data_IF_015485267905
#
_entry.id   IF_015485267905
#
_cell.length_a   1.000
_cell.length_b   1.000
_cell.length_c   1.000
_cell.angle_alpha   90.00
_cell.angle_beta   90.00
_cell.angle_gamma   90.00
#
_symmetry.space_group_name_H-M   'P 1'
#
loop_
_entity.id
_entity.type
_entity.pdbx_description
1 polymer ?
#
# COMPACT_ATOMS: atom_id res chain seq x y z
N UNK A 1 -13.18 1.95 -1.49
CA UNK A 1 -12.10 0.98 -2.17
C UNK A 1 -12.28 -0.37 -2.02
N UNK A 2 -12.28 -1.46 -2.66
CA UNK A 2 -12.61 -2.93 -2.80
C UNK A 2 -11.14 -3.51 -1.97
N UNK A 3 -10.40 -2.51 -1.50
CA UNK A 3 -8.89 -3.50 -0.97
C UNK A 3 -9.89 -4.13 0.45
N UNK A 4 -8.23 -4.89 1.27
CA UNK A 4 -8.57 -5.98 2.15
C UNK A 4 -9.56 -4.62 3.79
N UNK A 5 -8.74 -3.26 3.41
CA UNK A 5 -9.63 -2.40 4.64
C UNK A 5 -11.01 -2.33 4.37
N UNK A 6 -11.14 -1.74 3.06
CA UNK A 6 -12.85 -1.64 2.90
C UNK A 6 -13.77 -2.77 2.79
N UNK A 7 -12.81 -4.09 2.61
CA UNK A 7 -13.74 -5.05 2.54
C UNK A 7 -14.14 -5.73 3.66
N UNK A 8 -12.89 -5.79 4.98
CA UNK A 8 -13.28 -5.62 6.08
C UNK A 8 -14.01 -4.83 7.02
N UNK A 9 -13.90 -3.98 6.28
CA UNK A 9 -14.99 -2.51 6.83
C UNK A 9 -16.67 -3.30 6.47
N UNK A 10 -16.35 -3.79 5.55
CA UNK A 10 -18.28 -3.85 5.02
C UNK A 10 -18.88 -5.38 6.07
N UNK A 11 -17.67 -6.43 5.85
CA UNK A 11 -18.22 -7.46 7.15
C UNK A 11 -18.33 -7.08 8.01
N UNK A 12 -17.52 -6.22 8.74
CA UNK A 12 -17.92 -5.93 10.11
C UNK A 12 -19.40 -4.64 10.21
N UNK A 13 -19.30 -3.88 9.70
CA UNK A 13 -20.58 -2.94 9.19
C UNK A 13 -21.72 -4.33 9.08
N UNK A 14 -21.68 -4.89 8.35
CA UNK A 14 -22.94 -5.95 7.90
C UNK A 14 -23.03 -7.17 9.61
N UNK A 15 -21.89 -7.13 10.17
CA UNK A 15 -22.07 -7.83 11.05
C UNK A 15 -23.37 -7.20 12.12
N UNK A 16 -22.52 -5.87 11.67
CA UNK A 16 -23.83 -4.99 13.10
C UNK A 16 -24.55 -4.47 12.82
N UNK A 17 -25.32 -5.34 11.68
CA UNK A 17 -26.89 -4.70 11.12
C UNK A 17 -26.93 -3.88 10.62
N UNK A 18 -25.45 -3.20 9.97
CA UNK A 18 -25.88 -2.36 9.48
C UNK A 18 -25.83 -2.76 8.17
N UNK A 19 -26.93 -1.63 6.97
CA UNK A 19 -26.65 -1.93 5.21
C UNK A 19 -25.16 -1.13 5.30
N UNK A 20 -24.49 -1.94 4.09
CA UNK A 20 -22.89 -1.54 3.63
C UNK A 20 -23.02 -1.69 2.60
N UNK A 21 -22.23 -0.67 1.78
CA UNK A 21 -22.28 -0.53 0.43
C UNK A 21 -20.71 -0.33 0.30
N UNK A 22 -19.95 -0.88 -0.75
CA UNK A 22 -18.87 -0.91 -1.14
C UNK A 22 -18.40 -0.25 -2.78
N UNK A 23 -17.97 0.86 -3.11
CA UNK A 23 -17.17 1.16 -3.93
C UNK A 23 -16.14 0.64 -4.39
N UNK A 24 -16.03 0.18 -5.24
CA UNK A 24 -14.52 0.33 -6.49
C UNK A 24 -14.50 0.79 -7.44
N UNK A 25 -13.69 1.36 -7.99
CA UNK A 25 -13.59 2.36 -9.43
C UNK A 25 -13.01 0.93 -10.34
N UNK A 26 -11.97 0.54 -10.08
CA UNK A 26 -10.79 -0.42 -11.00
C UNK A 26 -10.96 -1.94 -10.98
N UNK A 27 -10.48 -2.65 -9.73
CA UNK A 27 -9.99 -3.86 -8.96
C UNK A 27 -10.55 -4.32 -7.95
N UNK A 28 -11.29 -4.92 -7.88
CA UNK A 28 -11.85 -5.73 -6.40
C UNK A 28 -9.98 -6.63 -5.81
N UNK A 29 -9.97 -5.84 -4.58
CA UNK A 29 -8.64 -6.67 -3.97
C UNK A 29 -7.79 -5.67 -3.64
N UNK A 30 -7.65 -4.06 -4.61
CA UNK A 30 -6.85 -3.62 -4.45
C UNK A 30 -5.09 -4.14 -4.63
N UNK A 31 -3.86 -3.66 -4.04
CA UNK A 31 -3.12 -3.87 -4.40
C UNK A 31 -2.28 -5.28 -4.55
N UNK A 32 -2.98 -5.74 -3.32
CA UNK A 32 -2.53 -6.99 -3.10
C UNK A 32 -2.63 -8.42 -4.10
N UNK A 33 -3.81 -8.04 -5.29
CA UNK A 33 -3.94 -9.10 -6.28
C UNK A 33 -2.69 -9.29 -6.93
N UNK A 34 -1.50 -8.24 -7.23
CA UNK A 34 -0.34 -8.77 -8.27
C UNK A 34 0.70 -9.61 -7.23
N UNK A 35 -0.03 -9.73 -5.78
CA UNK A 35 1.36 -10.65 -4.89
C UNK A 35 0.77 -12.01 -5.81
N UNK A 36 2.29 -13.12 -6.05
CA UNK A 36 2.15 -14.19 -6.24
C UNK A 36 1.58 -15.10 -5.25
N UNK A 37 2.37 -14.95 -3.88
CA UNK A 37 1.96 -15.12 -2.29
C UNK A 37 2.16 -14.46 -1.78
N UNK A 38 0.93 -14.86 -0.18
CA UNK A 38 1.15 -14.30 0.79
C UNK A 38 1.34 -14.83 1.97
N UNK A 39 2.77 -14.96 2.43
CA UNK A 39 2.50 -16.16 3.54
C UNK A 39 2.67 -15.02 5.18
N UNK A 40 2.34 -13.69 5.32
CA UNK A 40 2.53 -13.10 6.34
C UNK A 40 1.46 -12.73 7.07
N UNK A 41 0.45 -13.07 6.47
CA UNK A 41 -0.86 -13.15 7.35
C UNK A 41 -1.07 -13.89 8.13
N UNK A 42 -1.44 -14.11 9.39
CA UNK A 42 -1.95 -14.67 10.39
C UNK A 42 -3.10 -15.42 10.61
N UNK A 43 -2.96 -16.68 10.45
CA UNK A 43 -3.69 -18.10 10.11
C UNK A 43 -4.13 -18.49 9.06
N UNK A 44 -3.46 -17.77 8.00
CA UNK A 44 -3.17 -18.66 6.63
C UNK A 44 -1.60 -18.72 6.53
N UNK A 45 -1.24 -20.02 6.23
CA UNK A 45 0.36 -20.51 5.85
C UNK A 45 0.95 -19.86 4.41
N UNK A 46 -0.44 -20.23 3.66
CA UNK A 46 0.26 -19.31 2.06
C UNK A 46 -1.06 -19.42 1.28
N UNK A 47 -1.02 -18.48 0.40
CA UNK A 47 -2.19 -18.00 -0.39
C UNK A 47 -1.99 -17.08 -1.48
N UNK A 48 -2.30 -16.82 -2.15
CA UNK A 48 -2.30 -16.07 -3.76
C UNK A 48 -2.81 -14.89 -3.17
N UNK A 49 -2.24 -13.34 -3.40
CA UNK A 49 -3.05 -12.57 -3.27
C UNK A 49 -4.47 -12.10 -4.14
N UNK A 50 -4.49 -12.79 -5.22
CA UNK A 50 -5.95 -12.60 -5.80
C UNK A 50 -6.66 -13.51 -5.17
N UNK A 51 -6.71 -14.95 -4.23
CA UNK A 51 -7.40 -15.82 -3.76
C UNK A 51 -7.62 -15.48 -2.85
N UNK A 52 -6.51 -14.69 -1.72
CA UNK A 52 -7.07 -13.78 -0.42
C UNK A 52 -8.07 -12.77 -0.66
N UNK A 53 -7.90 -11.90 -1.43
CA UNK A 53 -9.26 -11.09 -1.99
C UNK A 53 -10.64 -11.25 -2.64
N UNK A 54 -10.42 -12.98 -3.24
CA UNK A 54 -11.47 -13.64 -3.72
C UNK A 54 -12.20 -14.10 -2.21
N UNK A 55 -11.81 -14.67 -1.03
CA UNK A 55 -12.08 -14.92 -0.08
C UNK A 55 -12.61 -13.95 0.92
N UNK A 56 -11.91 -12.35 1.00
CA UNK A 56 -12.24 -11.30 1.62
C UNK A 56 -14.04 -10.97 0.67
N UNK A 57 -13.73 -10.95 -0.64
CA UNK A 57 -14.73 -10.53 -1.22
C UNK A 57 -16.55 -11.49 -1.07
N UNK A 58 -15.93 -12.86 -1.16
CA UNK A 58 -16.67 -13.51 -0.76
C UNK A 58 -17.77 -13.48 0.71
N UNK A 59 -16.92 -13.05 1.36
CA UNK A 59 -17.46 -13.40 3.36
C UNK A 59 -18.11 -11.92 2.73
N UNK A 60 -17.82 -11.20 2.34
CA UNK A 60 -18.39 -9.72 2.53
C UNK A 60 -19.99 -9.77 1.36
N UNK A 61 -20.20 -10.27 0.72
CA UNK A 61 -20.85 -10.33 -0.25
C UNK A 61 -22.23 -11.54 0.68
N UNK A 62 -21.69 -12.92 1.20
CA UNK A 62 -22.51 -13.56 1.69
C UNK A 62 -23.55 -13.07 3.63
N UNK A 63 -22.73 -11.85 3.69
CA UNK A 63 -22.87 -10.94 4.75
C UNK A 63 -24.17 -9.99 4.38
N UNK A 64 -23.94 -9.89 2.62
CA UNK A 64 -25.55 -8.67 2.18
C UNK A 64 -24.56 -7.48 1.63
N UNK A 65 -23.34 -7.51 1.76
CA UNK A 65 -22.39 -6.11 0.92
C UNK A 65 -22.99 -6.10 -0.21
N UNK A 66 -23.69 -4.63 -1.11
CA UNK A 66 -24.00 -4.28 -2.01
C UNK A 66 -22.30 -3.81 -2.29
N UNK A 67 -22.00 -4.33 -3.70
CA UNK A 67 -21.11 -3.89 -4.78
C UNK A 67 -21.03 -2.97 -5.52
N UNK A 68 -20.53 -1.91 -5.66
CA UNK A 68 -20.77 -0.88 -6.90
C UNK A 68 -19.32 -0.86 -7.44
N UNK A 69 -19.78 -0.96 -9.08
CA UNK A 69 -17.90 -1.02 -9.65
C UNK A 69 -18.39 0.71 -10.58
N UNK A 70 -18.39 1.73 -9.71
CA UNK A 70 -18.21 3.48 -9.77
C UNK A 70 -16.83 3.73 -9.50
N UNK A 71 -16.48 4.84 -9.74
CA UNK A 71 -15.31 5.67 -9.26
C UNK A 71 -15.77 6.45 -8.46
N UNK A 72 -15.57 6.63 -7.31
CA UNK A 72 -16.30 7.91 -6.11
C UNK A 72 -15.30 9.28 -6.81
N UNK A 73 -15.69 10.27 -7.50
CA UNK A 73 -15.42 11.66 -7.77
C UNK A 73 -15.23 12.41 -6.26
N UNK A 74 -15.80 12.39 -5.29
CA UNK A 74 -15.81 13.50 -4.26
C UNK A 74 -16.84 12.92 -3.27
N UNK A 75 -16.88 13.31 -2.55
CA UNK A 75 -17.91 13.71 -1.08
C UNK A 75 -18.39 15.22 -0.71
N UNK A 76 -19.69 14.90 -0.10
CA UNK A 76 -20.30 16.05 0.12
C UNK A 76 -21.12 15.89 1.11
N UNK A 77 -21.17 17.14 2.51
CA UNK A 77 -22.06 16.95 3.63
C UNK A 77 -23.23 17.76 3.15
N UNK A 78 -24.35 17.24 4.06
CA UNK A 78 -25.80 17.55 4.18
C UNK A 78 -25.93 17.67 5.62
N UNK A 79 -26.73 18.22 6.38
CA UNK A 79 -27.30 18.55 7.56
C UNK A 79 -27.32 17.63 8.60
N UNK A 80 -28.18 16.12 7.69
CA UNK A 80 -28.40 14.85 8.23
C UNK A 80 -27.86 13.71 7.57
N UNK A 81 -27.27 13.78 6.09
CA UNK A 81 -26.47 12.37 5.98
C UNK A 81 -25.39 12.77 5.21
N UNK A 82 -24.84 12.12 4.03
CA UNK A 82 -23.49 12.61 3.25
C UNK A 82 -23.49 11.40 2.10
N UNK A 83 -22.95 12.36 1.83
CA UNK A 83 -23.58 12.06 -0.51
C UNK A 83 -22.11 11.52 -0.89
N UNK A 84 -21.98 10.12 -1.10
CA UNK A 84 -21.41 9.67 -2.18
C UNK A 84 -21.32 10.14 -3.47
N UNK A 85 -20.34 11.02 -4.13
CA UNK A 85 -20.53 11.05 -5.61
C UNK A 85 -19.49 10.54 -6.82
N UNK A 86 -20.09 9.76 -7.45
CA UNK A 86 -19.10 8.69 -8.32
C UNK A 86 -19.32 9.65 -9.58
N UNK A 87 -18.82 8.87 -10.52
CA UNK A 87 -19.24 9.08 -12.24
C UNK A 87 -20.27 8.99 -12.76
N UNK A 88 -21.22 8.17 -12.08
CA UNK A 88 -22.86 7.75 -13.25
C UNK A 88 -23.90 8.26 -12.36
N UNK A 89 -23.49 8.53 -10.51
CA UNK A 89 -24.90 9.29 -9.63
C UNK A 89 -24.25 9.31 -8.40
N UNK A 90 -25.41 10.29 -7.73
CA UNK A 90 -24.87 10.22 -6.59
C UNK A 90 -25.71 9.22 -4.99
N UNK A 91 -25.23 9.36 -4.24
CA UNK A 91 -25.49 8.40 -3.20
C UNK A 91 -25.64 8.79 -1.66
N UNK A 92 -26.77 8.83 -1.09
CA UNK A 92 -27.25 9.21 0.24
C UNK A 92 -26.51 7.95 1.14
N UNK A 93 -25.57 8.37 2.50
CA UNK A 93 -25.36 7.62 3.63
C UNK A 93 -25.29 8.14 4.90
N UNK A 94 -25.33 7.84 5.87
CA UNK A 94 -25.50 7.91 7.42
C UNK A 94 -23.75 8.34 7.79
N UNK A 95 -22.69 7.89 6.78
CA UNK A 95 -21.56 7.56 7.37
C UNK A 95 -20.62 7.08 6.20
N UNK A 96 -19.11 7.04 6.22
CA UNK A 96 -18.16 6.99 5.07
C UNK A 96 -17.01 6.84 5.61
N UNK A 97 -16.65 5.31 4.93
CA UNK A 97 -15.40 5.02 5.02
C UNK A 97 -14.37 5.04 3.96
N UNK A 98 -13.36 5.93 3.99
CA UNK A 98 -12.25 5.93 3.02
C UNK A 98 -11.43 4.90 3.48
N UNK A 99 -11.05 3.93 2.56
CA UNK A 99 -10.03 2.97 2.19
C UNK A 99 -10.02 2.96 0.52
N UNK A 100 -9.03 3.81 0.22
CA UNK A 100 -8.70 3.44 -0.93
C UNK A 100 -7.22 3.57 -1.22
N UNK A 101 -6.43 3.05 -0.35
CA UNK A 101 -5.26 2.44 -0.44
C UNK A 101 -4.54 3.62 -0.47
N UNK A 102 -3.38 2.48 -1.55
CA UNK A 102 -1.88 3.89 -1.75
C UNK A 102 -1.91 2.88 -3.52
N UNK A 103 -0.96 3.74 -4.20
CA UNK A 103 -0.04 3.29 -5.42
C UNK A 103 1.42 3.41 -5.21
N UNK A 104 2.10 2.73 -5.80
CA UNK A 104 3.38 2.44 -5.53
C UNK A 104 4.06 3.82 -6.35
N UNK A 105 4.93 4.83 -6.64
CA UNK A 105 5.20 4.91 -7.50
C UNK A 105 6.82 4.03 -8.10
N UNK A 106 6.15 3.82 -9.86
CA UNK A 106 7.30 3.40 -10.05
C UNK A 106 8.46 4.73 -10.70
N UNK A 107 9.45 3.28 -10.96
CA UNK A 107 10.54 3.81 -11.73
C UNK A 107 10.71 4.33 -13.05
N UNK A 108 9.71 3.57 -13.94
CA UNK A 108 9.31 4.09 -14.98
C UNK A 108 10.22 3.99 -16.37
N UNK A 109 10.69 2.45 -16.10
CA UNK A 109 12.00 2.07 -16.40
C UNK A 109 11.40 0.79 -17.30
N UNK A 110 12.47 0.36 -18.66
CA UNK A 110 11.98 -0.65 -19.52
C UNK A 110 12.14 -1.67 -18.18
N UNK A 111 10.97 -2.78 -18.62
CA UNK A 111 11.09 -4.29 -18.05
C UNK A 111 10.52 -4.19 -16.31
N UNK A 112 9.96 -3.01 -15.62
CA UNK A 112 9.78 -2.69 -14.60
C UNK A 112 8.27 -3.35 -14.43
N UNK A 113 7.36 -3.04 -15.49
CA UNK A 113 6.06 -3.22 -14.95
C UNK A 113 5.90 -5.29 -15.39
N UNK A 114 6.57 -5.45 -16.29
CA UNK A 114 6.70 -6.73 -17.38
C UNK A 114 7.35 -7.95 -15.80
N UNK A 115 8.27 -7.18 -15.06
CA UNK A 115 8.97 -8.30 -14.23
C UNK A 115 8.32 -8.00 -12.55
N UNK A 116 7.28 -7.20 -12.59
CA UNK A 116 6.63 -7.33 -11.02
C UNK A 116 6.28 -8.27 -11.06
N UNK A 117 6.25 -8.90 -9.80
CA UNK A 117 6.12 -10.19 -9.26
C UNK A 117 6.93 -10.89 -10.03
N UNK A 118 7.97 -11.07 -10.33
CA UNK A 118 8.87 -11.97 -11.37
C UNK A 118 10.13 -11.60 -10.98
N UNK A 119 10.33 -11.10 -9.64
CA UNK A 119 11.81 -10.46 -9.31
C UNK A 119 11.78 -8.44 -9.05
N UNK A 120 10.69 -7.93 -9.77
CA UNK A 120 9.86 -6.51 -9.02
C UNK A 120 9.53 -6.44 -7.87
N UNK A 121 9.66 -6.21 -7.21
CA UNK A 121 9.00 -6.17 -6.27
C UNK A 121 8.74 -4.52 -5.38
N UNK A 122 7.69 -4.45 -4.52
CA UNK A 122 7.48 -2.50 -3.78
C UNK A 122 7.37 -3.06 -2.05
N UNK A 123 7.49 -4.07 -1.89
CA UNK A 123 7.37 -4.51 -0.16
C UNK A 123 8.44 -5.85 0.07
N UNK A 124 9.58 -5.40 0.57
CA UNK A 124 10.78 -6.51 0.93
C UNK A 124 10.13 -7.28 2.03
N UNK A 125 9.59 -6.72 3.10
CA UNK A 125 8.51 -7.41 3.86
C UNK A 125 7.68 -8.93 3.80
N UNK A 126 7.34 -8.49 2.65
CA UNK A 126 6.48 -9.62 2.00
C UNK A 126 6.92 -10.64 0.93
N UNK A 127 7.92 -9.72 0.22
CA UNK A 127 8.35 -10.66 -1.08
C UNK A 127 9.70 -11.23 -0.54
N UNK A 128 10.40 -10.67 0.48
CA UNK A 128 11.99 -10.60 0.72
C UNK A 128 12.21 -12.21 1.03
N UNK A 129 11.64 -12.90 1.97
CA UNK A 129 12.14 -14.19 2.40
C UNK A 129 12.56 -15.63 0.60
N UNK A 130 11.53 -14.78 -0.27
CA UNK A 130 11.73 -15.83 -1.69
C UNK A 130 13.62 -15.49 -1.89
N UNK A 131 14.24 -14.60 -1.52
CA UNK A 131 15.30 -14.10 -2.23
C UNK A 131 16.38 -14.34 -1.33
N UNK A 132 15.87 -14.87 -0.19
CA UNK A 132 16.88 -15.98 0.70
C UNK A 132 18.24 -16.52 -0.08
N UNK A 133 19.21 -15.83 0.55
CA UNK A 133 20.92 -16.38 0.15
C UNK A 133 20.88 -15.46 -1.73
N UNK A 134 19.88 -14.59 -1.89
CA UNK A 134 20.07 -14.42 -3.09
C UNK A 134 20.69 -12.65 -2.91
N UNK A 135 21.25 -12.49 -4.54
CA UNK A 135 21.48 -10.82 -4.72
C UNK A 135 20.49 -9.70 -5.01
N UNK A 136 20.06 -9.60 -3.83
CA UNK A 136 18.79 -8.28 -4.49
C UNK A 136 19.40 -6.81 -4.57
N UNK A 137 18.90 -6.06 -5.04
CA UNK A 137 18.60 -4.49 -5.28
C UNK A 137 17.62 -4.00 -4.67
N UNK A 138 17.90 -3.10 -3.94
CA UNK A 138 16.72 -2.18 -2.86
C UNK A 138 17.22 -0.72 -4.02
N UNK A 139 16.22 0.09 -3.97
CA UNK A 139 16.28 1.43 -5.15
C UNK A 139 14.88 2.26 -4.14
N UNK A 140 15.78 3.71 -3.78
CA UNK A 140 15.44 4.72 -2.63
C UNK A 140 16.29 5.18 -1.98
N UNK A 141 16.01 6.40 -1.43
CA UNK A 141 17.00 6.91 -0.36
C UNK A 141 15.99 7.97 1.05
N UNK A 142 15.07 7.53 1.12
CA UNK A 142 14.12 7.25 2.33
C UNK A 142 14.25 6.27 3.22
N UNK A 143 13.06 6.66 4.46
CA UNK A 143 13.79 5.44 5.64
C UNK A 143 13.27 4.44 5.29
N UNK A 144 12.00 4.04 4.34
CA UNK A 144 11.42 2.87 3.92
C UNK A 144 12.27 2.17 3.02
N UNK A 145 13.25 2.68 2.16
CA UNK A 145 14.62 1.95 1.45
C UNK A 145 15.31 1.86 2.53
N UNK A 146 15.56 2.41 3.47
CA UNK A 146 16.50 2.25 4.38
C UNK A 146 16.67 0.90 4.80
N UNK A 147 15.16 1.21 5.44
CA UNK A 147 14.40 -0.37 6.32
C UNK A 147 14.47 -1.84 5.72
N UNK A 148 13.92 -1.29 4.65
CA UNK A 148 13.67 -2.50 3.02
C UNK A 148 14.96 -3.29 3.33
N UNK A 149 16.23 -2.49 2.94
CA UNK A 149 17.77 -2.75 3.06
C UNK A 149 17.98 -3.48 4.35
N UNK A 150 18.01 -2.82 5.50
CA UNK A 150 17.97 -3.61 7.04
C UNK A 150 17.85 -4.89 7.09
N UNK A 151 16.33 -5.19 6.14
CA UNK A 151 15.87 -6.29 7.01
C UNK A 151 15.65 -7.14 5.86
N UNK A 152 16.08 -7.10 4.29
CA UNK A 152 16.48 -7.59 3.70
C UNK A 152 18.03 -8.46 3.84
N UNK A 153 19.00 -7.71 4.54
CA UNK A 153 20.52 -8.01 4.77
C UNK A 153 20.41 -8.74 5.64
N UNK A 154 19.40 -9.50 6.77
CA UNK A 154 19.34 -10.27 7.67
C UNK A 154 19.43 -11.48 6.41
N UNK A 155 18.85 -12.04 5.24
CA UNK A 155 19.21 -13.41 4.78
C UNK A 155 19.55 -13.10 3.58
N UNK A 156 19.66 -12.25 3.14
CA UNK A 156 19.81 -12.11 1.45
C UNK A 156 21.59 -12.22 1.51
N UNK A 157 21.93 -12.77 0.20
CA UNK A 157 23.35 -12.97 0.14
C UNK A 157 24.18 -11.56 0.27
N UNK A 158 24.02 -11.05 -1.10
CA UNK A 158 23.85 -9.43 -0.81
C UNK A 158 22.88 -8.18 -1.38
N UNK A 159 23.52 -7.42 -0.59
CA UNK A 159 22.13 -6.19 -0.56
C UNK A 159 23.27 -4.88 -1.50
N UNK A 160 22.27 -4.47 -2.91
CA UNK A 160 22.80 -3.02 -3.46
C UNK A 160 21.80 -2.08 -3.12
N UNK A 161 22.29 -0.72 -2.49
CA UNK A 161 21.05 0.15 -1.83
C UNK A 161 21.40 1.36 -2.86
N UNK A 162 20.57 1.62 -4.16
CA UNK A 162 20.75 2.43 -4.86
C UNK A 162 20.00 3.87 -5.06
N UNK A 163 20.58 4.66 -4.76
CA UNK A 163 19.88 5.56 -4.60
C UNK A 163 20.90 6.87 -5.33
N UNK A 164 19.72 7.44 -5.99
CA UNK A 164 20.25 8.82 -7.05
C UNK A 164 21.24 10.10 -6.55
N UNK A 165 21.34 10.33 -5.58
CA UNK A 165 22.37 11.17 -4.70
C UNK A 165 23.07 10.95 -3.69
N UNK A 166 24.05 11.52 -3.18
CA UNK A 166 25.23 11.35 -2.48
C UNK A 166 24.50 10.84 -1.31
N UNK A 167 23.26 11.95 -0.27
CA UNK A 167 22.94 11.90 0.49
C UNK A 167 21.66 11.37 0.34
N UNK A 168 20.88 9.94 2.02
CA UNK A 168 19.89 9.81 2.22
C UNK A 168 18.95 10.79 3.04
N UNK A 169 18.16 10.68 2.79
CA UNK A 169 16.55 11.55 3.38
C UNK A 169 15.96 10.77 4.91
N UNK A 170 16.22 9.31 4.81
CA UNK A 170 16.17 8.43 6.56
C UNK A 170 17.11 8.44 7.38
N UNK A 171 16.45 7.90 8.53
CA UNK A 171 17.07 8.24 9.38
C UNK A 171 18.74 7.50 9.64
N UNK A 172 19.86 8.35 9.95
CA UNK A 172 21.31 8.27 10.27
C UNK A 172 21.75 7.14 10.65
N UNK A 173 20.98 6.95 11.98
CA UNK A 173 21.29 5.82 12.42
C UNK A 173 21.66 4.35 11.65
N UNK A 174 20.14 4.23 11.16
CA UNK A 174 20.09 3.53 9.77
C UNK A 174 20.93 3.00 8.57
N UNK A 175 21.59 4.22 8.33
CA UNK A 175 22.57 4.31 7.53
C UNK A 175 23.83 3.63 8.21
N UNK A 176 24.12 4.32 9.60
CA UNK A 176 25.19 3.82 10.02
C UNK A 176 25.21 2.20 10.31
N UNK A 177 24.16 1.49 10.69
CA UNK A 177 23.78 0.43 10.87
C UNK A 177 24.15 -0.62 9.45
N UNK A 178 23.49 -0.30 8.75
CA UNK A 178 23.89 -0.70 6.96
C UNK A 178 25.23 -0.52 6.63
N UNK A 179 26.01 0.62 7.23
CA UNK A 179 27.23 0.57 6.67
C UNK A 179 28.49 -0.36 7.11
N UNK A 180 28.16 -0.81 8.90
CA UNK A 180 28.63 -2.48 9.39
C UNK A 180 28.20 -3.52 8.39
N UNK A 181 27.60 -3.26 7.95
CA UNK A 181 26.98 -4.92 7.08
C UNK A 181 28.06 -5.19 5.94
N UNK A 182 28.94 -6.08 6.53
CA UNK A 182 29.84 -6.43 5.33
C UNK A 182 28.73 -7.32 3.91
N UNK A 183 27.63 -7.39 3.95
CA UNK A 183 26.84 -7.80 2.55
C UNK A 183 25.79 -6.52 2.08
N UNK A 184 26.11 -5.50 2.88
CA UNK A 184 25.05 -4.17 2.13
C UNK A 184 26.23 -3.44 1.58
N UNK A 185 25.80 -3.33 -0.26
CA UNK A 185 26.97 -2.11 -0.59
C UNK A 185 25.34 -0.93 -1.20
N UNK A 186 26.59 -0.10 -1.06
CA UNK A 186 25.62 1.44 -1.50
C UNK A 186 26.00 2.02 -2.77
N UNK A 187 25.50 2.16 -3.28
CA UNK A 187 25.45 2.26 -5.17
C UNK A 187 24.63 4.18 -4.93
N UNK A 188 25.88 5.22 -4.65
CA UNK A 188 25.31 6.57 -4.58
C UNK A 188 25.57 7.00 -6.04
N UNK A 189 24.59 8.22 -6.27
CA UNK A 189 24.45 9.02 -7.64
C UNK A 189 23.85 8.47 -8.46
N UNK A 190 23.38 7.27 -8.43
CA UNK A 190 23.06 6.26 -9.56
C UNK A 190 21.81 5.92 -9.57
N UNK A 191 20.84 5.71 -11.12
CA UNK A 191 19.63 5.54 -11.13
C UNK A 191 19.54 3.82 -12.13
N UNK A 192 18.91 3.65 -11.81
CA UNK A 192 18.10 2.22 -12.69
C UNK A 192 18.01 2.79 -13.93
N UNK A 193 18.24 2.52 -15.31
CA UNK A 193 17.69 2.59 -16.32
C UNK A 193 16.93 1.65 -16.84
N UNK A 194 17.38 0.27 -16.50
CA UNK A 194 16.82 -0.72 -17.37
C UNK A 194 16.60 -1.80 -16.21
N UNK A 195 15.50 -2.88 -16.45
CA UNK A 195 15.50 -4.27 -15.01
C UNK A 195 15.48 -5.17 -16.38
N UNK A 196 16.21 -5.74 -16.52
CA UNK A 196 16.67 -7.09 -17.70
C UNK A 196 16.49 -8.67 -16.80
N UNK A 197 15.83 -9.49 -18.02
CA UNK A 197 15.92 -11.16 -17.59
C UNK A 197 14.41 -11.12 -18.39
N UNK A 198 14.28 -12.51 -18.92
CA UNK A 198 13.57 -13.07 -19.52
C UNK A 198 11.71 -13.41 -19.24
N UNK A 199 11.81 -14.04 -17.93
CA UNK A 199 11.11 -14.70 -17.49
C UNK A 199 10.90 -14.02 -15.39
N UNK A 200 12.06 -13.92 -15.38
CA UNK A 200 12.38 -13.11 -13.86
C UNK A 200 13.60 -12.40 -14.23
N UNK A 201 14.02 -11.31 -12.98
CA UNK A 201 14.83 -10.32 -12.73
C UNK A 201 16.29 -11.51 -12.79
N UNK A 202 16.88 -10.67 -13.55
CA UNK A 202 18.35 -11.10 -14.04
C UNK A 202 19.66 -9.77 -13.81
N UNK A 203 19.42 -8.78 -13.99
CA UNK A 203 20.14 -7.56 -13.84
C UNK A 203 19.34 -6.31 -13.94
N UNK A 204 20.28 -5.42 -13.69
CA UNK A 204 19.88 -3.72 -13.93
C UNK A 204 20.95 -3.32 -14.92
N UNK A 205 20.44 -2.60 -15.74
CA UNK A 205 21.32 -1.48 -16.19
C UNK A 205 20.79 -0.22 -15.23
N UNK A 206 22.48 0.13 -15.25
CA UNK A 206 22.36 1.34 -13.76
C UNK A 206 23.53 2.69 -14.63
N UNK A 207 23.22 3.56 -13.95
CA UNK A 207 23.79 4.66 -14.48
C UNK A 207 24.01 5.70 -13.89
N UNK A 208 25.61 6.15 -13.37
CA UNK A 208 25.73 6.63 -12.41
C UNK A 208 25.80 8.21 -12.69
N UNK A 209 25.49 9.04 -12.52
CA UNK A 209 24.96 10.53 -13.09
C UNK A 209 26.28 11.33 -12.77
N UNK A 210 26.97 11.30 -11.73
CA UNK A 210 28.55 12.05 -11.85
C UNK A 210 29.06 11.68 -12.70
N UNK A 211 29.76 10.50 -13.04
CA UNK A 211 30.73 10.01 -13.83
C UNK A 211 29.96 10.08 -15.30
N UNK A 212 28.83 9.38 -15.43
CA UNK A 212 28.19 9.09 -16.61
C UNK A 212 28.40 8.07 -16.71
N UNK A 213 28.96 7.03 -16.37
CA UNK A 213 29.34 5.52 -16.11
C UNK A 213 28.11 4.80 -16.35
N UNK A 214 28.10 3.90 -17.23
CA UNK A 214 26.75 2.64 -17.00
C UNK A 214 27.56 1.42 -17.10
N UNK A 215 26.86 0.90 -16.05
CA UNK A 215 27.35 -0.69 -15.72
C UNK A 215 25.71 -1.62 -15.50
N UNK A 216 26.34 -2.48 -15.41
CA UNK A 216 25.60 -3.88 -15.57
C UNK A 216 25.70 -4.66 -13.78
N UNK A 217 24.47 -4.75 -13.24
CA UNK A 217 24.27 -5.09 -12.28
C UNK A 217 23.64 -6.39 -11.49
N UNK A 218 24.77 -7.90 -11.62
CA UNK A 218 23.43 -8.83 -12.00
C UNK A 218 23.01 -9.22 -10.08
N UNK A 219 21.82 -9.46 -10.34
CA UNK A 219 20.78 -9.18 -8.72
C UNK A 219 19.52 -10.66 -9.73
N UNK A 220 19.19 -11.34 -8.75
CA UNK A 220 17.74 -11.81 -8.84
C UNK A 220 16.20 -10.82 -8.25
N UNK A 221 16.63 -9.96 -7.58
CA UNK A 221 15.05 -8.93 -7.63
C UNK A 221 15.87 -7.67 -7.24
N UNK A 222 14.37 -6.75 -7.30
CA UNK A 222 14.66 -5.25 -6.89
C UNK A 222 13.11 -5.01 -6.30
N UNK A 223 13.86 -4.23 -5.35
CA UNK A 223 12.67 -3.78 -4.06
C UNK A 223 12.57 -2.10 -4.37
N UNK A 224 11.73 -1.57 -5.01
CA UNK A 224 11.51 -0.63 -5.56
C UNK A 224 10.89 0.87 -4.56
N UNK A 225 11.14 1.34 -3.48
CA UNK A 225 11.11 1.93 -2.43
C UNK A 225 11.26 3.48 -2.57
N UNK A 226 10.60 3.93 -3.75
CA UNK A 226 10.91 5.60 -4.19
C UNK A 226 9.45 6.27 -3.93
N UNK A 227 8.99 5.48 -2.60
CA UNK A 227 7.70 6.22 -2.25
C UNK A 227 6.19 5.61 -2.69
N UNK A 228 5.26 6.14 -1.85
CA UNK A 228 3.62 5.59 -2.58
C UNK A 228 3.09 7.11 -2.75
N UNK A 229 2.18 6.61 -3.47
CA UNK A 229 1.20 8.08 -3.58
C UNK A 229 -0.24 7.90 -3.12
N UNK A 230 -0.78 8.34 -1.90
CA UNK A 230 -2.29 8.42 -1.77
C UNK A 230 -3.11 9.12 -2.82
N UNK A 231 -3.81 8.67 -3.53
CA UNK A 231 -4.68 9.36 -4.22
C UNK A 231 -6.44 10.00 -3.94
N UNK A 232 -5.88 10.60 -3.05
CA UNK A 232 -6.88 11.28 -1.95
C UNK A 232 -7.37 13.01 -1.50
N UNK A 233 -6.90 13.49 -2.98
CA UNK A 233 -7.01 15.01 -2.84
C UNK A 233 -8.19 15.37 -3.07
N UNK A 234 -9.30 14.66 -4.10
CA UNK A 234 -10.28 14.71 -4.11
C UNK A 234 -11.37 14.62 -3.20
N UNK A 235 -10.60 14.54 -1.89
CA UNK A 235 -11.51 14.48 -0.45
C UNK A 235 -10.99 15.68 0.47
N UNK A 236 -9.69 16.82 -0.62
CA UNK A 236 -9.30 17.49 0.32
C UNK A 236 -10.17 18.55 0.91
N UNK A 237 -11.43 19.00 0.46
CA UNK A 237 -12.72 19.93 1.26
C UNK A 237 -13.17 19.30 2.28
N UNK A 238 -13.13 17.87 2.32
CA UNK A 238 -13.97 17.09 3.26
C UNK A 238 -13.03 16.79 4.33
N UNK A 239 -12.13 16.27 4.32
CA UNK A 239 -11.07 15.36 5.07
C UNK A 239 -9.71 16.34 5.40
N UNK A 240 -9.12 16.38 6.79
CA UNK A 240 -7.72 16.96 6.51
C UNK A 240 -6.73 15.70 5.48
N UNK A 241 -5.56 16.64 4.75
CA UNK A 241 -4.76 15.42 4.16
C UNK A 241 -3.13 15.76 4.87
N UNK A 242 -2.54 15.13 5.00
CA UNK A 242 -1.14 15.18 5.80
C UNK A 242 0.05 15.72 4.21
N UNK A 243 0.86 16.40 4.03
CA UNK A 243 2.47 16.55 3.02
C UNK A 243 2.25 15.68 1.78
N UNK A 244 2.15 14.51 2.38
CA UNK A 244 2.14 13.64 1.25
C UNK A 244 0.52 12.90 0.77
N UNK A 245 -0.48 13.87 1.27
CA UNK A 245 -1.78 13.60 0.95
C UNK A 245 -2.12 11.88 1.21
N UNK A 246 -2.06 11.80 2.44
CA UNK A 246 -2.73 11.10 3.33
C UNK A 246 -3.61 11.33 4.06
N UNK A 247 -4.24 10.42 4.64
CA UNK A 247 -5.67 11.23 5.30
C UNK A 247 -5.52 11.43 6.70
N UNK A 248 -5.34 12.43 7.87
CA UNK A 248 -5.12 12.58 8.82
C UNK A 248 -6.13 11.26 9.35
N UNK A 249 -5.61 10.17 10.43
CA UNK A 249 -6.03 9.72 11.06
C UNK A 249 -5.29 8.91 11.98
N UNK A 250 -5.98 8.78 13.03
CA UNK A 250 -5.20 7.52 14.10
C UNK A 250 -5.56 6.42 14.22
N UNK A 251 -5.18 5.81 14.95
CA UNK A 251 -5.45 4.39 15.21
C UNK A 251 -6.69 4.35 16.03
N UNK A 252 -7.82 5.20 15.88
CA UNK A 252 -9.29 5.20 16.26
C UNK A 252 -9.86 5.17 14.53
N UNK A 253 -8.79 5.65 13.81
CA UNK A 253 -9.31 5.86 12.39
C UNK A 253 -10.28 7.16 12.19
N UNK A 254 -10.24 7.85 12.68
CA UNK A 254 -11.36 8.84 12.93
C UNK A 254 -10.78 10.30 11.97
N UNK A 255 -11.28 10.75 10.99
CA UNK A 255 -10.54 11.60 10.13
C UNK A 255 -11.09 13.24 11.40
N UNK A 256 -10.82 14.35 10.54
CA UNK A 256 -11.11 15.58 10.48
C UNK A 256 -12.77 15.81 11.03
N UNK A 257 -13.35 15.03 9.83
CA UNK A 257 -15.32 15.45 9.98
C UNK A 257 -15.94 13.94 10.57
N UNK A 258 -16.83 14.33 11.52
CA UNK A 258 -17.84 13.38 12.32
C UNK A 258 -18.35 12.48 11.24
N UNK A 259 -18.34 11.20 11.24
CA UNK A 259 -19.21 10.41 10.41
C UNK A 259 -17.95 9.82 9.35
N UNK A 260 -17.52 10.57 9.18
CA UNK A 260 -15.87 9.96 7.91
C UNK A 260 -14.97 9.32 8.79
N UNK A 261 -14.80 8.32 8.28
CA UNK A 261 -13.26 7.57 8.68
C UNK A 261 -12.30 6.97 7.65
N UNK A 262 -11.35 7.04 8.11
CA UNK A 262 -9.80 6.31 7.32
C UNK A 262 -9.40 5.05 7.48
N UNK A 263 -9.65 4.37 6.50
CA UNK A 263 -8.84 2.76 6.65
C UNK A 263 -8.13 2.61 5.81
N UNK A 264 -6.82 1.41 6.22
CA UNK A 264 -5.58 1.14 5.75
C UNK A 264 -4.43 2.14 5.10
N UNK A 265 -4.13 1.93 4.37
CA UNK A 265 -3.08 2.65 3.83
C UNK A 265 -3.13 4.06 3.36
N UNK A 266 -4.67 4.31 2.95
CA UNK A 266 -4.67 5.66 2.43
C UNK A 266 -4.13 7.01 3.46
N UNK A 267 -4.37 6.18 5.17
CA UNK A 267 -4.05 7.02 6.35
C UNK A 267 -2.84 7.21 6.81
N UNK A 268 -2.72 8.38 7.30
CA UNK A 268 -1.56 8.40 8.25
C UNK A 268 -0.97 7.09 9.16
N UNK A 269 0.27 6.73 8.92
CA UNK A 269 0.74 5.52 9.23
C UNK A 269 1.99 5.08 9.44
N UNK A 270 2.78 4.52 10.06
CA UNK A 270 4.26 4.10 9.63
C UNK A 270 3.49 2.83 9.02
N UNK A 271 3.25 1.51 9.53
CA UNK A 271 2.96 0.10 8.88
C UNK A 271 2.02 -0.56 7.99
N UNK A 272 1.92 -0.36 6.87
CA UNK A 272 0.93 -0.63 5.55
C UNK A 272 1.48 -2.04 5.48
N UNK A 273 0.45 -3.10 6.31
CA UNK A 273 0.40 -4.76 5.54
C UNK A 273 -1.31 -4.82 6.07
N UNK A 274 -1.36 -6.23 5.12
CA UNK A 274 -3.00 -6.91 5.02
C UNK A 274 -3.11 -6.72 6.61
N UNK A 275 -2.81 -7.31 7.75
CA UNK A 275 -3.38 -6.99 9.00
C UNK A 275 -3.32 -5.81 9.33
N UNK A 276 -2.57 -4.98 9.29
CA UNK A 276 -3.08 -3.57 9.46
C UNK A 276 -4.23 -2.83 9.08
N UNK A 277 -4.11 -3.18 7.92
CA UNK A 277 -5.12 -2.82 6.51
C UNK A 277 -6.78 -3.68 7.10
N UNK A 278 -6.55 -4.47 7.61
CA UNK A 278 -7.73 -5.40 8.33
C UNK A 278 -8.21 -4.93 9.50
N UNK A 279 -7.47 -4.52 10.40
CA UNK A 279 -7.19 -4.08 11.59
C UNK A 279 -8.28 -2.32 11.86
N UNK A 280 -7.87 -1.60 10.66
CA UNK A 280 -8.25 -0.48 10.61
C UNK A 280 -9.23 -0.81 10.18
N UNK A 281 -10.01 -1.56 9.30
CA UNK A 281 -11.46 -1.97 8.31
C UNK A 281 -12.37 -2.03 9.55
N UNK A 282 -11.86 -3.10 10.54
CA UNK A 282 -12.69 -3.26 11.82
C UNK A 282 -12.89 -2.03 12.71
N UNK A 283 -11.88 -1.27 12.59
CA UNK A 283 -12.11 -0.49 13.86
C UNK A 283 -12.76 0.80 13.15
N UNK A 284 -12.77 0.91 11.89
CA UNK A 284 -13.47 2.49 11.11
C UNK A 284 -15.21 1.70 11.40
N UNK A 285 -15.26 0.66 11.00
CA UNK A 285 -16.77 0.32 10.87
C UNK A 285 -17.71 -0.08 12.12
N UNK A 286 -16.31 -0.28 13.77
CA UNK A 286 -17.16 -0.40 14.65
C UNK A 286 -17.26 1.47 15.27
N UNK A 287 -17.16 2.37 14.79
CA UNK A 287 -16.93 3.34 14.96
C UNK A 287 -17.91 4.28 14.10
N UNK A 288 -18.30 3.76 13.14
CA UNK A 288 -19.10 4.18 11.83
C UNK A 288 -20.36 3.98 12.13
N UNK A 289 -20.78 2.62 12.90
CA UNK A 289 -21.74 1.90 13.79
C UNK A 289 -22.57 2.45 14.70
N UNK A 290 -21.01 3.08 15.57
CA UNK A 290 -21.62 4.44 17.01
C UNK A 290 -22.12 4.84 16.62
N UNK A 291 -21.23 5.84 15.58
CA UNK A 291 -21.51 7.61 15.19
C UNK A 291 -23.49 7.43 14.35
N UNK A 292 -23.69 6.52 13.46
CA UNK A 292 -24.90 6.06 13.15
C UNK A 292 -26.52 6.06 14.65
N UNK A 293 -25.53 5.08 15.24
CA UNK A 293 -26.42 4.90 16.53
C UNK A 293 -26.33 6.21 17.49
N UNK A 294 -25.77 6.95 17.86
CA UNK A 294 -25.63 8.11 18.57
C UNK A 294 -26.05 9.31 17.72
N UNK A 295 -26.21 9.57 16.51
CA UNK A 295 -26.90 10.36 15.71
C UNK A 295 -28.42 10.50 15.71
N UNK A 296 -28.81 8.44 15.64
CA UNK A 296 -29.96 8.13 15.58
C UNK A 296 -30.47 8.46 16.39
N UNK A 297 -30.56 8.46 17.91
CA UNK A 297 -31.09 9.13 18.76
C UNK A 297 -31.56 10.68 19.32
N UNK A 298 -30.93 11.14 18.71
CA UNK A 298 -30.66 12.84 18.51
C UNK A 298 -31.99 13.33 17.62
#
# INVERSE_FOLDING_TARGET
GGGTAGMTAAIYGQRAGKQTVLFEGTTIGGQITSSPNVENYPGIASVSGSEFSMNLMDQAVKLGTQTIMEQVTGIREEADYKVIVTTEKEYECKSIILATGVTHRHLGVPGEERLTGAGVSYCATCDGMFFRGREVAVVGGGSTALQDAEFLSNYCSKVYLIHRRDEFRGEDQIVKRLQEKENVEFILNTTVQEIRGEQMVESLRVLNKVTGEESELAVSGIFVAVGQIAQNEKFADVVQLDEGGFIVAGEDCKTSEAGIYAAGDCRTKEVRQLTTAAADGAVAALAACKYIADVAEK
#
